data_IF_238097473072
#
_entry.id   IF_238097473072
#
_cell.length_a   1.000
_cell.length_b   1.000
_cell.length_c   1.000
_cell.angle_alpha   90.00
_cell.angle_beta   90.00
_cell.angle_gamma   90.00
#
_symmetry.space_group_name_H-M   'P 1'
#
loop_
_entity.id
_entity.type
_entity.pdbx_description
1 polymer ?
#
# COMPACT_ATOMS: atom_id res chain seq x y z
N UNK A 1 45.27 -22.73 -17.93
CA UNK A 1 44.09 -22.60 -17.67
C UNK A 1 43.31 -23.71 -17.74
N UNK A 2 42.75 -24.18 -16.61
CA UNK A 2 41.57 -25.19 -16.54
C UNK A 2 40.06 -24.32 -16.73
N UNK A 3 39.39 -25.03 -17.91
CA UNK A 3 38.18 -24.42 -17.91
C UNK A 3 37.59 -24.45 -16.92
N UNK A 4 37.48 -23.65 -15.99
CA UNK A 4 35.94 -24.35 -14.97
C UNK A 4 34.50 -24.51 -15.49
N UNK A 5 34.99 -26.27 -15.78
CA UNK A 5 33.40 -26.61 -15.91
C UNK A 5 32.76 -26.41 -14.83
N UNK A 6 31.49 -25.61 -15.24
CA UNK A 6 30.33 -24.85 -14.66
C UNK A 6 29.39 -25.94 -14.37
N UNK A 7 29.67 -26.32 -13.22
CA UNK A 7 28.79 -27.72 -12.60
C UNK A 7 27.58 -27.38 -12.98
N UNK A 8 26.73 -28.20 -13.53
CA UNK A 8 25.58 -27.98 -14.17
C UNK A 8 24.82 -29.32 -14.04
N UNK A 9 23.68 -29.26 -13.20
CA UNK A 9 22.44 -30.37 -13.05
C UNK A 9 21.30 -30.15 -13.75
N UNK A 10 21.04 -30.68 -14.47
CA UNK A 10 19.88 -30.74 -15.54
C UNK A 10 18.70 -32.10 -15.29
N UNK A 11 18.14 -31.93 -14.81
CA UNK A 11 16.93 -33.01 -15.24
C UNK A 11 15.63 -32.58 -15.93
N UNK A 12 14.96 -33.68 -16.59
CA UNK A 12 13.88 -33.65 -17.26
C UNK A 12 12.93 -35.19 -16.90
N UNK A 13 11.72 -34.95 -16.77
CA UNK A 13 11.11 -36.49 -16.45
C UNK A 13 9.55 -35.95 -16.74
N UNK A 14 8.84 -36.89 -17.37
CA UNK A 14 7.35 -36.48 -17.27
C UNK A 14 6.70 -36.72 -16.04
N UNK A 15 6.56 -37.01 -14.45
CA UNK A 15 6.25 -36.59 -13.71
C UNK A 15 6.56 -36.18 -12.72
N UNK A 16 8.06 -36.34 -12.27
CA UNK A 16 8.69 -35.79 -11.24
C UNK A 16 10.18 -35.39 -11.56
N UNK A 17 10.82 -34.24 -11.81
CA UNK A 17 12.49 -33.87 -12.11
C UNK A 17 12.81 -33.16 -10.90
N UNK A 18 13.81 -33.62 -10.16
CA UNK A 18 14.91 -33.34 -9.41
C UNK A 18 16.89 -32.51 -9.59
N UNK A 19 16.55 -31.47 -9.71
CA UNK A 19 18.21 -31.02 -9.59
C UNK A 19 18.79 -30.61 -8.13
N UNK A 20 19.76 -31.55 -7.91
CA UNK A 20 20.38 -30.89 -6.46
C UNK A 20 21.74 -30.00 -6.58
N UNK A 21 22.45 -30.48 -7.01
CA UNK A 21 23.75 -29.68 -7.58
C UNK A 21 24.37 -28.82 -8.09
N UNK A 22 25.53 -28.40 -8.29
CA UNK A 22 26.22 -27.11 -9.17
C UNK A 22 26.53 -25.93 -9.23
N UNK A 23 26.77 -25.43 -9.93
CA UNK A 23 26.62 -24.16 -10.12
C UNK A 23 25.23 -23.50 -10.51
N UNK A 24 25.21 -24.86 -11.52
CA UNK A 24 23.26 -23.91 -11.75
C UNK A 24 22.27 -25.51 -11.99
N UNK A 25 21.61 -25.55 -11.09
CA UNK A 25 20.20 -26.30 -11.25
C UNK A 25 19.21 -26.27 -11.83
N UNK A 26 18.57 -27.12 -12.87
CA UNK A 26 17.62 -26.98 -13.79
C UNK A 26 16.60 -27.91 -13.52
N UNK A 27 15.31 -28.18 -12.99
CA UNK A 27 14.68 -29.45 -13.35
C UNK A 27 13.65 -28.60 -13.87
N UNK A 28 12.60 -29.62 -15.23
CA UNK A 28 11.48 -29.71 -16.02
C UNK A 28 11.06 -30.95 -15.55
N UNK A 29 9.77 -30.96 -15.18
CA UNK A 29 8.50 -31.77 -14.98
C UNK A 29 7.58 -31.65 -15.67
N UNK A 30 6.32 -32.83 -16.15
CA UNK A 30 4.87 -32.49 -15.89
C UNK A 30 4.16 -32.09 -14.42
N UNK A 31 4.27 -32.65 -14.05
CA UNK A 31 3.70 -32.69 -12.95
C UNK A 31 4.82 -31.96 -11.62
N UNK A 32 5.77 -32.48 -11.30
CA UNK A 32 6.30 -32.24 -10.34
C UNK A 32 8.17 -31.52 -10.48
N UNK A 33 8.29 -29.88 -10.03
CA UNK A 33 9.71 -29.87 -10.50
C UNK A 33 10.58 -29.21 -9.68
N UNK A 34 11.59 -29.83 -9.08
CA UNK A 34 12.42 -29.25 -7.84
C UNK A 34 13.20 -28.64 -8.71
N UNK A 35 13.97 -27.88 -8.14
CA UNK A 35 15.77 -27.35 -8.44
C UNK A 35 16.11 -26.44 -6.86
N UNK A 36 17.16 -27.10 -6.23
CA UNK A 36 18.15 -26.97 -5.26
C UNK A 36 19.40 -26.65 -5.60
N UNK A 37 20.06 -26.05 -4.84
CA UNK A 37 21.53 -26.06 -4.90
C UNK A 37 22.01 -25.08 -5.95
N UNK A 38 23.38 -24.27 -5.45
CA UNK A 38 24.06 -23.77 -6.68
C UNK A 38 23.84 -22.48 -6.40
N UNK A 39 24.52 -21.10 -7.74
CA UNK A 39 24.34 -19.83 -7.81
C UNK A 39 22.87 -19.70 -8.17
N UNK A 40 22.53 -20.65 -9.26
CA UNK A 40 20.93 -20.33 -9.63
C UNK A 40 20.61 -21.71 -9.39
N UNK A 41 18.72 -21.54 -9.15
CA UNK A 41 18.08 -22.64 -9.37
C UNK A 41 16.85 -22.48 -9.84
N UNK A 42 16.47 -23.10 -10.99
CA UNK A 42 15.49 -23.14 -11.98
C UNK A 42 14.04 -24.28 -11.92
N UNK A 43 13.10 -24.34 -11.43
CA UNK A 43 12.23 -25.10 -11.90
C UNK A 43 11.00 -24.70 -12.66
N UNK A 44 10.90 -25.91 -13.42
CA UNK A 44 9.22 -25.83 -14.37
C UNK A 44 8.43 -26.93 -14.15
N UNK A 45 7.60 -26.27 -13.80
CA UNK A 45 6.34 -27.80 -14.10
C UNK A 45 5.07 -26.93 -14.65
N UNK A 46 4.07 -28.19 -14.77
CA UNK A 46 2.77 -27.98 -15.00
C UNK A 46 1.87 -27.94 -13.73
N UNK A 47 2.02 -28.28 -12.98
CA UNK A 47 1.75 -28.65 -11.79
C UNK A 47 2.38 -27.72 -10.72
N UNK A 48 3.57 -28.27 -10.11
CA UNK A 48 4.32 -27.62 -8.92
C UNK A 48 5.62 -27.37 -9.39
N UNK A 49 5.87 -26.31 -9.54
CA UNK A 49 7.58 -25.93 -9.11
C UNK A 49 8.16 -25.49 -8.15
N UNK A 50 9.13 -25.73 -7.32
CA UNK A 50 9.85 -25.50 -6.59
C UNK A 50 11.36 -24.72 -6.64
N UNK A 51 11.81 -23.89 -6.63
CA UNK A 51 13.07 -23.66 -6.58
C UNK A 51 13.90 -23.18 -5.04
N UNK A 52 15.27 -23.54 -4.97
CA UNK A 52 15.68 -22.94 -3.54
C UNK A 52 17.12 -22.73 -3.45
N UNK A 53 17.55 -21.94 -2.59
CA UNK A 53 18.93 -21.91 -2.72
C UNK A 53 20.17 -21.14 -3.34
N UNK A 54 21.26 -20.52 -2.79
CA UNK A 54 22.00 -19.51 -3.77
C UNK A 54 21.49 -18.28 -3.60
N UNK A 55 22.22 -17.95 -4.63
CA UNK A 55 21.81 -16.46 -5.65
C UNK A 55 20.87 -16.02 -6.28
N UNK A 56 20.15 -16.97 -6.95
CA UNK A 56 19.20 -17.25 -7.57
C UNK A 56 18.05 -17.89 -7.60
N UNK A 57 16.79 -17.85 -7.21
CA UNK A 57 15.91 -19.06 -7.29
C UNK A 57 14.62 -18.75 -8.45
N UNK A 58 14.53 -19.24 -9.16
CA UNK A 58 13.31 -19.13 -10.36
C UNK A 58 12.27 -20.57 -10.24
N UNK A 59 11.02 -20.11 -10.20
CA UNK A 59 9.97 -21.33 -9.96
C UNK A 59 8.79 -21.04 -11.00
N UNK A 60 8.47 -21.81 -11.89
CA UNK A 60 7.37 -21.98 -13.20
C UNK A 60 6.61 -22.79 -12.90
N UNK A 61 5.11 -22.54 -12.68
CA UNK A 61 4.10 -23.21 -12.78
C UNK A 61 2.74 -23.16 -13.62
N UNK A 62 2.11 -24.03 -13.76
CA UNK A 62 0.19 -23.55 -14.00
C UNK A 62 0.04 -23.51 -12.77
N UNK A 63 0.00 -24.59 -11.77
CA UNK A 63 -0.81 -24.03 -10.52
C UNK A 63 -0.03 -23.58 -9.28
N UNK A 64 1.16 -24.57 -8.82
CA UNK A 64 1.47 -23.74 -8.11
C UNK A 64 3.63 -23.37 -7.70
N UNK A 65 3.86 -22.19 -7.92
CA UNK A 65 5.21 -22.31 -7.85
C UNK A 65 5.85 -21.18 -6.72
N UNK A 66 6.65 -22.01 -6.05
CA UNK A 66 7.72 -21.57 -5.13
C UNK A 66 8.80 -21.29 -5.31
N UNK A 67 9.26 -20.01 -4.72
CA UNK A 67 10.80 -20.10 -4.57
C UNK A 67 11.42 -19.33 -3.22
N UNK A 68 12.52 -19.62 -2.61
CA UNK A 68 12.72 -19.62 -1.52
C UNK A 68 14.57 -19.19 -0.97
N UNK A 69 14.70 -18.45 -0.12
CA UNK A 69 16.01 -18.35 0.62
C UNK A 69 17.42 -18.05 -0.48
N UNK A 70 17.25 -17.24 -1.13
CA UNK A 70 17.60 -16.69 -2.18
C UNK A 70 18.11 -15.11 -1.80
N UNK A 71 19.06 -14.54 -2.32
CA UNK A 71 19.29 -13.08 -2.69
C UNK A 71 18.17 -12.33 -4.02
N UNK A 72 18.30 -13.09 -4.79
CA UNK A 72 17.13 -12.81 -5.69
C UNK A 72 15.90 -14.50 -5.54
N UNK A 73 14.65 -14.06 -5.45
CA UNK A 73 13.68 -14.80 -5.30
C UNK A 73 12.31 -14.67 -6.40
N UNK A 74 12.17 -15.61 -7.54
CA UNK A 74 10.77 -15.42 -8.23
C UNK A 74 10.03 -16.51 -8.91
N UNK A 75 8.80 -16.37 -8.14
CA UNK A 75 7.60 -17.37 -8.63
C UNK A 75 6.70 -17.11 -9.16
N UNK A 76 6.44 -17.85 -10.12
CA UNK A 76 5.30 -17.50 -11.70
C UNK A 76 4.56 -18.51 -11.70
N UNK A 77 2.93 -18.27 -11.17
CA UNK A 77 2.20 -19.43 -11.52
C UNK A 77 0.61 -18.86 -12.01
N UNK A 78 0.02 -19.33 -12.36
CA UNK A 78 -1.14 -19.20 -12.91
C UNK A 78 -2.55 -19.23 -11.55
N UNK A 79 -2.76 -20.17 -10.64
CA UNK A 79 -3.52 -20.06 -9.71
C UNK A 79 -2.08 -19.41 -8.20
N UNK A 80 -1.32 -19.77 -7.76
CA UNK A 80 -0.49 -19.34 -6.74
C UNK A 80 0.98 -19.66 -6.75
N UNK A 81 1.41 -17.95 -6.48
CA UNK A 81 3.20 -17.77 -6.69
C UNK A 81 3.23 -17.08 -5.06
N UNK A 82 4.46 -18.42 -4.59
CA UNK A 82 4.89 -17.77 -3.37
C UNK A 82 6.64 -17.39 -3.46
N UNK A 83 6.71 -16.34 -2.02
CA UNK A 83 8.29 -15.95 -1.88
C UNK A 83 8.53 -15.81 -0.88
N UNK A 84 9.00 -17.06 -0.19
CA UNK A 84 8.85 -16.87 1.30
C UNK A 84 10.48 -16.12 1.80
N UNK A 85 11.55 -16.06 0.84
CA UNK A 85 12.87 -14.90 1.55
C UNK A 85 13.89 -14.65 0.41
N UNK A 86 13.98 -12.98 0.52
CA UNK A 86 15.09 -12.84 -0.25
C UNK A 86 15.51 -11.28 -0.07
N UNK A 87 16.66 -10.90 -0.59
CA UNK A 87 17.04 -9.43 -0.61
C UNK A 87 15.89 -8.81 -1.75
N UNK A 88 15.55 -9.35 -2.66
CA UNK A 88 14.56 -9.17 -3.76
C UNK A 88 13.87 -10.47 -4.19
N UNK A 89 12.29 -10.54 -3.27
CA UNK A 89 11.33 -11.15 -3.62
C UNK A 89 10.49 -10.89 -4.39
N UNK A 90 10.05 -11.66 -5.47
CA UNK A 90 8.64 -11.24 -6.73
C UNK A 90 8.13 -12.66 -6.46
N UNK A 91 6.82 -12.40 -6.36
CA UNK A 91 5.63 -13.25 -6.36
C UNK A 91 5.07 -12.52 -7.63
N UNK A 92 4.23 -13.85 -8.69
CA UNK A 92 3.21 -13.27 -9.71
C UNK A 92 2.43 -14.32 -10.03
N UNK A 93 1.20 -13.84 -9.94
CA UNK A 93 0.21 -15.16 -10.34
C UNK A 93 -1.24 -14.83 -10.55
N UNK A 94 -2.51 -15.41 -10.93
CA UNK A 94 -3.47 -14.68 -11.82
C UNK A 94 -4.38 -14.84 -10.44
N UNK A 95 -4.32 -15.61 -9.78
CA UNK A 95 -5.45 -16.04 -8.39
C UNK A 95 -4.43 -15.33 -6.75
N UNK A 96 -3.40 -15.96 -6.59
CA UNK A 96 -3.03 -15.74 -5.31
C UNK A 96 -1.26 -15.22 -5.53
N UNK A 97 -1.10 -13.90 -4.69
CA UNK A 97 0.88 -14.03 -5.23
C UNK A 97 1.09 -13.42 -3.30
N UNK A 98 2.45 -14.15 -2.99
CA UNK A 98 2.65 -13.31 -1.53
C UNK A 98 4.10 -13.78 -1.79
N UNK A 99 4.62 -12.61 -1.48
CA UNK A 99 5.93 -12.35 -0.75
C UNK A 99 6.20 -11.90 0.38
N UNK A 100 7.23 -13.24 0.97
CA UNK A 100 6.93 -12.61 2.90
C UNK A 100 7.90 -11.69 2.94
N UNK A 101 9.38 -12.04 2.77
CA UNK A 101 10.46 -11.44 3.22
C UNK A 101 11.00 -10.60 1.96
N UNK A 102 11.93 -9.40 2.27
CA UNK A 102 13.21 -8.90 1.71
C UNK A 102 13.47 -7.43 2.02
N UNK A 103 14.44 -6.63 1.47
CA UNK A 103 14.83 -5.12 1.26
C UNK A 103 13.58 -4.86 0.12
N UNK A 104 13.48 -5.59 -0.70
CA UNK A 104 12.69 -5.35 -1.78
C UNK A 104 11.42 -6.23 -2.29
N UNK A 105 10.40 -6.24 -1.33
CA UNK A 105 9.28 -7.52 -2.19
C UNK A 105 8.17 -7.19 -2.55
N UNK A 106 7.67 -7.56 -3.62
CA UNK A 106 6.53 -7.49 -4.71
C UNK A 106 5.81 -8.58 -4.85
N UNK A 107 4.30 -8.13 -4.97
CA UNK A 107 2.96 -9.69 -5.06
C UNK A 107 2.17 -8.54 -6.42
N UNK A 108 1.88 -9.43 -7.47
CA UNK A 108 1.45 -9.09 -7.97
C UNK A 108 0.11 -10.29 -8.45
N UNK A 109 -1.07 -10.25 -8.33
CA UNK A 109 -2.29 -11.10 -9.01
C UNK A 109 -3.50 -10.22 -9.12
N UNK A 110 -3.99 -10.72 -9.67
CA UNK A 110 -5.70 -10.39 -10.16
C UNK A 110 -6.29 -10.66 -9.04
N UNK A 111 -6.52 -11.78 -7.96
CA UNK A 111 -7.35 -11.42 -7.02
C UNK A 111 -6.81 -11.17 -5.78
N UNK A 112 -5.86 -11.78 -5.31
CA UNK A 112 -5.17 -11.36 -4.06
C UNK A 112 -3.67 -11.46 -4.00
N UNK A 113 -2.95 -10.04 -3.72
CA UNK A 113 -1.54 -10.27 -3.46
C UNK A 113 -1.45 -9.92 -1.89
N UNK A 114 -0.33 -10.21 -1.27
CA UNK A 114 0.20 -9.62 -0.12
C UNK A 114 1.87 -9.66 0.11
N UNK A 115 2.23 -8.97 0.34
CA UNK A 115 3.46 -8.70 0.39
C UNK A 115 3.42 -8.74 2.41
N UNK A 116 4.34 -9.51 3.41
CA UNK A 116 4.24 -9.21 4.64
C UNK A 116 5.37 -8.50 4.99
N UNK A 117 6.31 -8.05 4.75
CA UNK A 117 7.39 -7.61 5.28
C UNK A 117 8.76 -7.03 4.11
N UNK A 118 8.92 -5.78 4.23
CA UNK A 118 10.51 -5.26 3.72
C UNK A 118 10.63 -3.82 3.60
N UNK A 119 11.87 -3.27 3.36
CA UNK A 119 12.38 -1.89 3.26
C UNK A 119 11.33 -1.58 2.30
N UNK A 120 11.06 -2.16 1.14
CA UNK A 120 10.59 -1.89 0.27
C UNK A 120 9.24 -2.76 -0.10
N UNK A 121 7.97 -2.54 0.10
CA UNK A 121 7.22 -3.68 0.12
C UNK A 121 5.79 -3.20 -1.17
N UNK A 122 5.98 -3.69 -2.08
CA UNK A 122 4.78 -3.13 -3.27
C UNK A 122 3.64 -4.54 -3.65
N UNK A 123 2.43 -4.57 -3.20
CA UNK A 123 1.25 -5.47 -3.93
C UNK A 123 0.40 -4.91 -4.93
N UNK A 124 0.03 -5.45 -6.11
CA UNK A 124 -0.85 -5.13 -7.11
C UNK A 124 -2.19 -6.26 -6.33
N UNK A 125 -3.09 -6.11 -5.77
CA UNK A 125 -3.93 -6.78 -5.59
C UNK A 125 -4.38 -6.23 -3.83
N UNK A 126 -5.63 -6.26 -3.24
CA UNK A 126 -6.32 -6.44 -1.90
C UNK A 126 -4.94 -5.84 -0.98
N UNK A 127 -3.46 -6.16 -0.59
CA UNK A 127 -2.91 -5.47 0.63
C UNK A 127 -1.76 -5.92 0.88
N UNK A 128 -0.88 -4.67 1.03
CA UNK A 128 0.26 -4.95 1.15
C UNK A 128 0.54 -4.48 3.17
N UNK A 129 1.11 -5.50 2.88
CA UNK A 129 1.53 -5.59 4.79
C UNK A 129 3.62 -4.69 5.08
N UNK A 130 3.42 -4.29 6.06
CA UNK A 130 3.82 -3.81 7.00
C UNK A 130 5.82 -3.42 6.11
N UNK A 131 6.43 -2.51 5.76
CA UNK A 131 7.58 -2.06 5.64
C UNK A 131 8.15 0.24 5.88
N UNK A 132 9.29 -0.18 5.25
CA UNK A 132 9.86 1.52 5.44
C UNK A 132 8.73 1.96 4.35
N UNK A 133 8.44 1.41 2.84
CA UNK A 133 7.77 1.89 2.07
C UNK A 133 6.86 0.94 2.30
N UNK A 134 5.35 0.89 1.87
CA UNK A 134 4.46 -0.04 1.68
C UNK A 134 3.46 0.97 0.46
N UNK A 135 3.18 -0.26 -0.53
CA UNK A 135 2.49 0.39 -1.87
C UNK A 135 1.27 -0.75 -1.77
N UNK A 136 0.35 -0.44 -2.13
CA UNK A 136 -0.85 -0.81 -2.43
C UNK A 136 -1.66 -0.19 -3.81
N UNK A 137 -2.28 -1.22 -4.66
CA UNK A 137 -3.00 -0.72 -5.85
C UNK A 137 -3.84 -2.01 -6.00
N UNK A 138 -5.23 -1.63 -5.72
CA UNK A 138 -6.11 -2.44 -5.93
C UNK A 138 -7.45 -1.88 -6.84
N UNK A 139 -8.55 -2.70 -7.68
CA UNK A 139 -9.81 -2.49 -8.07
C UNK A 139 -10.76 -2.29 -7.22
N UNK A 140 -11.09 -3.00 -6.66
CA UNK A 140 -11.81 -2.87 -5.00
C UNK A 140 -11.28 -2.04 -4.24
N UNK A 141 -10.60 -2.74 -3.32
CA UNK A 141 -10.35 -2.34 -2.17
C UNK A 141 -8.48 -2.65 -1.43
N UNK A 142 -7.99 -1.65 -1.33
CA UNK A 142 -6.34 -1.56 -1.21
C UNK A 142 -5.89 -1.27 0.27
N UNK A 143 -5.61 -2.04 0.59
CA UNK A 143 -4.61 -1.80 2.62
C UNK A 143 -3.53 -1.75 2.38
N UNK A 144 -2.82 -1.17 3.35
CA UNK A 144 -1.24 -0.79 3.71
C UNK A 144 -1.28 -0.72 5.35
N UNK A 145 -1.01 -1.97 6.31
CA UNK A 145 -1.20 -2.09 7.51
C UNK A 145 -0.17 -1.18 8.08
N UNK A 146 1.38 -0.86 8.20
CA UNK A 146 2.40 -0.24 8.80
C UNK A 146 3.80 0.42 7.83
N UNK A 147 4.12 1.52 8.21
CA UNK A 147 5.45 2.17 7.92
C UNK A 147 5.63 3.09 7.69
N UNK A 148 7.38 3.51 7.24
CA UNK A 148 7.62 5.01 7.27
C UNK A 148 7.03 5.79 6.70
N UNK A 149 6.80 5.48 5.00
CA UNK A 149 5.32 5.55 4.64
C UNK A 149 4.68 5.00 3.93
N UNK A 150 4.04 4.80 3.96
CA UNK A 150 2.30 4.18 3.27
C UNK A 150 1.70 5.21 2.09
N UNK A 151 1.47 4.25 0.77
CA UNK A 151 0.93 4.83 -0.24
C UNK A 151 -0.22 3.71 -0.75
N UNK A 152 -1.51 3.90 -1.23
CA UNK A 152 -2.61 3.31 -1.53
C UNK A 152 -3.59 3.54 -2.49
N UNK A 153 -3.94 2.91 -2.92
CA UNK A 153 -4.79 3.43 -4.28
C UNK A 153 -5.79 2.18 -4.71
N UNK A 154 -7.06 2.72 -4.61
CA UNK A 154 -8.37 1.66 -4.63
C UNK A 154 -8.93 2.31 -5.85
N UNK A 155 -10.09 1.53 -6.55
CA UNK A 155 -11.19 2.52 -7.05
C UNK A 155 -12.39 2.56 -5.91
N UNK A 156 -12.28 1.82 -5.03
CA UNK A 156 -13.50 1.81 -3.91
C UNK A 156 -12.70 2.24 -2.60
N UNK A 157 -12.30 1.07 -1.85
CA UNK A 157 -11.79 2.04 -0.72
C UNK A 157 -10.49 1.28 -1.22
N UNK A 158 -9.46 2.74 0.22
CA UNK A 158 -7.86 2.73 0.34
C UNK A 158 -7.73 3.41 1.64
N UNK A 159 -7.08 2.19 2.47
CA UNK A 159 -6.68 2.19 3.57
C UNK A 159 -4.91 2.22 3.88
N UNK A 160 -4.54 3.16 4.19
CA UNK A 160 -3.28 3.60 4.93
C UNK A 160 -3.12 3.66 6.13
N UNK A 161 -2.93 2.92 6.92
CA UNK A 161 -2.58 2.95 8.19
C UNK A 161 -1.32 3.26 9.10
N UNK A 162 -0.99 3.56 9.89
CA UNK A 162 0.68 3.88 10.90
C UNK A 162 1.88 4.39 9.96
N UNK A 163 2.44 5.33 10.00
CA UNK A 163 3.44 6.07 10.09
C UNK A 163 3.95 6.70 10.26
N UNK A 164 4.92 7.73 9.89
CA UNK A 164 5.86 8.94 9.36
C UNK A 164 4.65 9.77 8.28
N UNK A 165 4.53 9.26 7.58
CA UNK A 165 3.36 9.49 6.35
C UNK A 165 2.56 8.27 6.01
N UNK A 166 1.43 8.65 5.44
CA UNK A 166 0.23 7.76 5.22
C UNK A 166 -0.61 8.66 3.78
N UNK A 167 -0.59 7.97 3.10
CA UNK A 167 -1.74 8.18 1.60
C UNK A 167 -2.40 7.81 1.46
N UNK A 168 -4.44 7.80 1.05
CA UNK A 168 -4.69 6.92 0.55
C UNK A 168 -5.59 7.71 -0.58
N UNK A 169 -5.93 7.19 -1.76
CA UNK A 169 -6.54 7.52 -2.62
C UNK A 169 -7.57 6.98 -3.32
N UNK A 170 -8.44 6.99 -3.09
CA UNK A 170 -10.27 6.31 -3.92
C UNK A 170 -11.79 6.87 -4.66
N UNK A 171 -11.86 6.80 -5.37
CA UNK A 171 -13.04 7.03 -5.77
C UNK A 171 -14.15 7.44 -4.79
N UNK A 172 -14.30 6.23 -3.59
CA UNK A 172 -15.15 6.61 -3.19
C UNK A 172 -14.62 6.47 -1.35
N UNK A 173 -13.80 5.94 -0.92
CA UNK A 173 -13.68 5.98 0.45
C UNK A 173 -12.16 5.39 0.55
N UNK A 174 -11.10 6.94 1.18
CA UNK A 174 -10.02 6.73 1.47
C UNK A 174 -9.78 7.15 2.79
N UNK A 175 -9.17 6.11 3.73
CA UNK A 175 -8.39 6.58 5.16
C UNK A 175 -7.00 6.31 5.40
N UNK A 176 -6.56 7.62 5.69
CA UNK A 176 -5.50 7.61 6.29
C UNK A 176 -5.23 8.07 7.57
N UNK A 177 -4.94 6.62 8.45
CA UNK A 177 -4.59 6.92 9.60
C UNK A 177 -3.36 6.68 10.48
N UNK A 178 -3.24 7.76 11.23
CA UNK A 178 -2.08 7.72 12.47
C UNK A 178 -0.91 8.32 11.89
N UNK A 179 -0.02 9.17 12.20
CA UNK A 179 1.39 9.25 11.87
C UNK A 179 1.74 10.95 12.08
N UNK A 180 2.73 11.50 11.60
CA UNK A 180 3.45 12.77 11.43
C UNK A 180 2.51 13.65 10.32
N UNK A 181 2.57 13.00 9.64
CA UNK A 181 1.49 13.51 8.32
C UNK A 181 0.87 12.66 8.17
N UNK A 182 -0.41 12.83 7.90
CA UNK A 182 -1.46 11.83 6.78
C UNK A 182 -2.44 12.31 5.49
N UNK A 183 -2.78 11.89 4.43
CA UNK A 183 -3.41 12.55 3.47
C UNK A 183 -4.16 11.59 2.79
N UNK A 184 -5.75 12.33 2.62
CA UNK A 184 -6.86 11.48 2.05
C UNK A 184 -7.63 12.02 1.26
N UNK A 185 -7.46 11.25 -0.27
CA UNK A 185 -8.29 11.66 -1.41
C UNK A 185 -9.54 10.42 -1.59
N UNK A 186 -11.11 11.33 -1.15
CA UNK A 186 -11.99 10.59 -1.45
C UNK A 186 -13.02 11.00 -0.26
N UNK A 187 -14.05 10.32 -0.31
CA UNK A 187 -15.48 10.98 0.17
C UNK A 187 -15.56 10.88 1.89
N UNK A 188 -14.14 10.65 2.58
CA UNK A 188 -14.20 10.49 3.93
C UNK A 188 -13.34 10.25 4.80
N UNK A 189 -12.49 10.99 5.54
CA UNK A 189 -11.75 10.75 6.97
C UNK A 189 -10.52 10.57 6.87
N UNK A 190 -9.38 11.20 7.15
CA UNK A 190 -8.14 11.35 7.96
C UNK A 190 -8.06 11.33 8.91
N UNK A 191 -6.61 11.29 9.57
CA UNK A 191 -6.37 11.74 11.29
C UNK A 191 -4.88 11.65 11.41
N UNK A 192 -4.47 12.27 12.40
CA UNK A 192 -2.72 12.57 12.13
C UNK A 192 -2.68 13.63 12.61
N UNK A 193 -1.32 13.85 13.34
CA UNK A 193 -0.55 15.06 13.59
C UNK A 193 -0.87 16.49 12.65
N UNK A 194 -0.59 15.92 11.13
CA UNK A 194 -1.25 16.70 10.39
C UNK A 194 -1.60 15.96 9.24
N UNK A 195 -2.99 16.25 9.56
CA UNK A 195 -4.08 15.56 8.48
C UNK A 195 -4.97 16.45 7.44
N UNK A 196 -4.94 16.04 5.89
CA UNK A 196 -5.57 16.66 5.11
C UNK A 196 -6.28 15.86 4.19
N UNK A 197 -7.51 16.43 4.05
CA UNK A 197 -8.33 15.58 3.69
C UNK A 197 -9.30 16.52 2.13
N UNK A 198 -9.53 15.50 0.75
CA UNK A 198 -10.01 16.56 -0.13
C UNK A 198 -11.10 15.26 -0.90
N UNK A 199 -12.13 16.03 -0.87
CA UNK A 199 -13.44 15.28 -1.60
C UNK A 199 -14.16 16.45 -2.68
N UNK A 200 -15.05 15.36 -3.31
CA UNK A 200 -16.30 15.75 -4.51
C UNK A 200 -17.04 16.57 -3.24
N UNK A 201 -17.83 15.51 -2.30
CA UNK A 201 -19.14 15.81 -1.30
C UNK A 201 -18.41 15.42 0.14
N UNK A 202 -17.80 14.70 0.69
CA UNK A 202 -17.77 14.74 2.33
C UNK A 202 -16.26 14.74 2.26
N UNK A 203 -15.38 14.85 3.01
CA UNK A 203 -14.31 15.00 3.50
C UNK A 203 -14.37 15.72 4.85
N UNK A 204 -13.73 14.75 5.79
CA UNK A 204 -13.86 14.56 7.23
C UNK A 204 -12.42 14.58 7.30
N UNK A 205 -11.77 15.37 8.76
CA UNK A 205 -10.26 15.14 9.38
C UNK A 205 -10.79 14.72 10.83
N UNK A 206 -10.48 14.14 11.44
CA UNK A 206 -11.33 13.73 12.71
C UNK A 206 -10.17 14.08 14.25
N UNK A 207 -9.00 13.82 13.25
CA UNK A 207 -7.93 14.51 14.36
C UNK A 207 -6.33 14.92 13.66
N UNK A 208 -5.64 16.26 14.76
CA UNK A 208 -4.07 16.60 14.31
C UNK A 208 -3.94 18.00 15.18
N UNK A 209 -2.72 18.13 15.33
CA UNK A 209 -2.09 19.19 15.47
C UNK A 209 -2.56 20.91 14.81
N UNK A 210 -2.48 20.11 13.58
CA UNK A 210 -2.93 20.78 12.83
C UNK A 210 -3.61 20.07 10.94
N UNK A 211 -5.09 20.08 11.17
CA UNK A 211 -6.38 19.59 9.82
C UNK A 211 -6.57 20.97 9.10
N UNK A 212 -6.47 19.71 7.77
CA UNK A 212 -6.47 20.98 6.50
C UNK A 212 -8.35 19.89 6.03
N UNK A 213 -8.83 20.16 5.50
CA UNK A 213 -9.99 19.43 4.54
C UNK A 213 -10.66 20.68 4.07
N UNK A 214 -10.55 19.95 2.35
CA UNK A 214 -11.28 20.95 1.11
C UNK A 214 -12.60 19.69 0.97
N UNK A 215 -13.63 20.44 1.87
CA UNK A 215 -14.76 19.85 1.70
C UNK A 215 -15.70 20.22 3.56
N UNK A 216 -16.75 19.31 3.43
CA UNK A 216 -17.93 20.22 4.41
C UNK A 216 -17.33 19.82 5.63
N UNK A 217 -16.30 19.06 6.47
CA UNK A 217 -16.12 19.30 7.21
C UNK A 217 -14.63 19.10 7.82
N UNK A 218 -14.16 19.97 8.94
CA UNK A 218 -12.79 19.79 9.65
C UNK A 218 -12.88 19.29 11.36
N UNK A 219 -12.84 18.29 11.99
CA UNK A 219 -12.63 18.38 13.55
C UNK A 219 -11.70 18.02 14.15
N UNK A 220 -11.20 19.00 14.78
CA UNK A 220 -9.82 18.49 16.30
C UNK A 220 -8.54 19.04 15.66
N UNK A 221 -8.17 19.66 16.54
CA UNK A 221 -6.59 20.07 16.63
C UNK A 221 -5.95 21.44 17.05
N UNK A 222 -5.00 21.79 17.15
CA UNK A 222 -4.46 23.17 17.56
C UNK A 222 -4.80 23.65 16.48
N UNK A 223 -4.73 23.66 15.00
CA UNK A 223 -5.39 24.25 14.03
C UNK A 223 -6.32 23.42 13.34
N UNK A 224 -7.39 24.06 13.41
CA UNK A 224 -8.37 23.01 12.42
C UNK A 224 -8.97 24.32 10.96
N UNK A 225 -8.83 23.92 9.78
CA UNK A 225 -8.77 24.82 8.80
C UNK A 225 -10.46 23.98 7.40
N UNK A 226 -11.44 24.46 6.97
CA UNK A 226 -12.21 23.55 6.11
C UNK A 226 -12.71 24.61 5.20
N UNK A 227 -12.58 24.22 4.10
CA UNK A 227 -13.10 24.74 2.60
C UNK A 227 -14.01 24.19 2.05
N UNK A 228 -14.97 24.46 1.52
CA UNK A 228 -15.90 23.70 0.69
C UNK A 228 -16.41 24.87 -0.22
N UNK A 229 -17.38 24.33 -1.36
CA UNK A 229 -17.94 25.09 -2.02
C UNK A 229 -19.06 25.62 -1.24
N UNK A 230 -20.33 24.87 -0.73
CA UNK A 230 -21.72 25.47 -0.50
C UNK A 230 -21.69 25.33 1.31
N UNK A 231 -20.95 24.26 1.88
CA UNK A 231 -21.35 24.34 3.63
C UNK A 231 -19.73 23.61 3.92
N UNK A 232 -19.36 24.71 5.27
CA UNK A 232 -17.58 24.55 5.61
C UNK A 232 -17.89 24.46 7.08
N UNK A 233 -17.37 23.42 7.88
CA UNK A 233 -17.69 23.60 9.12
C UNK A 233 -15.92 23.37 10.22
N UNK A 234 -15.80 24.40 11.22
CA UNK A 234 -15.10 23.61 11.78
C UNK A 234 -15.12 23.76 13.60
N UNK A 235 -14.95 22.44 13.67
CA UNK A 235 -15.82 22.33 15.35
C UNK A 235 -14.73 22.40 16.86
N UNK A 236 -13.68 22.10 16.20
CA UNK A 236 -12.59 22.62 17.47
C UNK A 236 -11.11 22.83 17.38
N UNK A 237 -10.32 23.67 18.07
CA UNK A 237 -9.01 23.79 18.04
C UNK A 237 -8.53 25.07 18.54
N UNK A 238 -7.29 25.56 19.09
CA UNK A 238 -6.68 26.75 19.54
C UNK A 238 -7.16 27.85 18.48
N UNK A 239 -6.97 27.68 16.86
CA UNK A 239 -7.38 28.03 15.71
C UNK A 239 -8.15 27.23 15.25
N UNK A 240 -9.61 28.03 14.62
CA UNK A 240 -10.53 27.51 13.89
C UNK A 240 -10.83 28.56 12.49
N UNK A 241 -10.70 27.93 11.25
CA UNK A 241 -11.02 28.56 10.12
C UNK A 241 -12.29 27.75 9.28
N UNK A 242 -13.16 28.46 9.06
CA UNK A 242 -14.07 27.64 7.85
C UNK A 242 -14.45 28.77 6.45
N UNK A 243 -14.09 28.72 5.27
CA UNK A 243 -14.65 29.75 4.27
C UNK A 243 -15.75 28.58 3.46
N UNK A 244 -16.36 28.87 2.60
CA UNK A 244 -17.68 28.17 2.01
C UNK A 244 -18.52 29.63 0.93
N UNK A 245 -19.08 28.97 0.22
CA UNK A 245 -19.83 30.04 -0.55
C UNK A 245 -20.66 30.23 0.21
N UNK A 246 -21.75 29.10 0.41
CA UNK A 246 -22.96 29.51 1.22
C UNK A 246 -23.04 29.55 2.58
N UNK A 247 -22.46 28.80 3.66
CA UNK A 247 -22.44 28.91 5.03
C UNK A 247 -21.13 28.43 5.80
N UNK A 248 -20.45 29.04 5.90
CA UNK A 248 -19.50 28.48 7.01
C UNK A 248 -19.51 28.70 8.98
N UNK A 249 -19.06 27.53 9.46
CA UNK A 249 -19.94 27.58 10.58
C UNK A 249 -18.36 26.79 11.52
N UNK A 250 -18.04 27.84 13.10
CA UNK A 250 -17.03 27.61 13.64
C UNK A 250 -17.54 27.39 15.00
N UNK A 251 -17.46 25.79 15.17
CA UNK A 251 -18.32 25.77 17.07
C UNK A 251 -17.48 26.06 18.25
N UNK A 252 -16.28 25.77 17.79
CA UNK A 252 -15.20 26.61 19.22
C UNK A 252 -13.57 26.98 18.53
N UNK A 253 -12.69 27.82 19.86
CA UNK A 253 -11.57 28.06 19.44
C UNK A 253 -11.08 29.21 19.92
N UNK A 254 -9.94 29.28 20.94
CA UNK A 254 -9.50 30.80 21.23
C UNK A 254 -9.49 31.50 19.99
N UNK A 255 -9.08 31.52 18.80
CA UNK A 255 -8.92 32.45 18.12
C UNK A 255 -10.13 31.69 16.60
N UNK A 256 -10.94 32.13 16.15
CA UNK A 256 -12.10 31.44 15.54
C UNK A 256 -12.86 32.60 14.35
N UNK A 257 -12.58 31.89 13.12
CA UNK A 257 -12.77 32.68 12.24
C UNK A 257 -13.65 32.26 10.57
N UNK A 258 -14.83 32.54 10.69
CA UNK A 258 -15.63 32.37 9.52
C UNK A 258 -15.87 32.79 8.13
N UNK A 259 -15.94 32.57 7.00
CA UNK A 259 -16.35 33.57 5.84
C UNK A 259 -17.27 32.51 4.87
N UNK A 260 -18.51 33.49 4.36
CA UNK A 260 -19.07 32.88 3.50
C UNK A 260 -19.68 34.04 3.01
N UNK A 261 -20.43 34.10 1.96
CA UNK A 261 -21.00 34.78 1.13
C UNK A 261 -22.45 35.17 1.63
N UNK A 262 -23.52 33.75 2.20
CA UNK A 262 -24.85 34.16 2.60
C UNK A 262 -24.79 34.31 4.47
N UNK A 263 -24.01 32.69 4.79
CA UNK A 263 -24.35 32.47 6.08
C UNK A 263 -22.76 32.38 6.55
N UNK A 264 -22.42 33.46 7.61
CA UNK A 264 -20.97 33.09 8.64
C UNK A 264 -21.41 33.04 9.76
N UNK A 265 -20.88 31.74 10.74
CA UNK A 265 -21.21 31.79 12.41
C UNK A 265 -19.89 31.42 12.70
N UNK A 266 -19.62 32.18 14.04
CA UNK A 266 -18.23 31.85 14.83
C UNK A 266 -18.17 31.80 15.76
N UNK A 267 -18.51 30.50 16.87
CA UNK A 267 -18.70 30.76 18.16
C UNK A 267 -17.12 30.89 19.13
N UNK A 268 -16.92 32.11 19.63
CA UNK A 268 -15.95 32.43 21.11
C UNK A 268 -14.62 33.00 20.04
N UNK A 269 -14.24 34.06 20.67
CA UNK A 269 -12.69 34.46 20.05
C UNK A 269 -12.81 35.72 18.68
N UNK A 270 -13.57 36.38 18.28
CA UNK A 270 -13.78 36.56 16.93
C UNK A 270 -13.21 37.92 16.37
N UNK A 271 -13.03 37.75 14.79
CA UNK A 271 -12.81 38.26 13.73
C UNK A 271 -13.75 37.44 13.00
N UNK A 272 -15.07 38.12 12.87
CA UNK A 272 -15.74 37.89 11.77
C UNK A 272 -15.46 38.71 10.16
N UNK A 273 -15.52 38.32 9.45
CA UNK A 273 -15.32 39.25 7.97
C UNK A 273 -16.36 38.52 6.79
N UNK A 274 -17.76 39.45 6.71
CA UNK A 274 -18.27 39.56 5.71
C UNK A 274 -17.63 40.30 4.24
N UNK A 275 -18.08 39.53 3.12
CA UNK A 275 -17.59 40.46 2.13
C UNK A 275 -18.30 41.80 1.94
N UNK A 276 -18.13 42.89 1.80
CA UNK A 276 -18.71 44.29 1.82
C UNK A 276 -19.50 44.05 0.00
N UNK A 277 -20.59 43.78 0.57
CA UNK A 277 -21.71 44.13 -1.22
C UNK A 277 -21.32 45.22 -2.23
#
# INVERSE_FOLDING_TARGET
MPRSEVVRAAAQAHESAQASSGVRAAAQAHENAQASSGARAAAQAHENAQASSGVRAAAQAHESAQASSCVRAAAQAHENAQVSSGVRAAAQAHENAQASSGVRAAAQAHENAQVSSGVRAAAQAHEASSGVRAAAQAHENAQASSGVRAAVQAHENAQASSGVRAAAQAHENAQASSGVRAAAQAHEASSGVRAAAQAHENAQVSSGVRAAAQAHEASSGVRAAAQAHENAQARSGVRAAAQAHESAQVSSGVRAGAQAHENAQASSGVRVGQPKR
#
